data_IF_396463472793
#
_entry.id   IF_396463472793
#
_cell.length_a   1.000
_cell.length_b   1.000
_cell.length_c   1.000
_cell.angle_alpha   90.00
_cell.angle_beta   90.00
_cell.angle_gamma   90.00
#
_symmetry.space_group_name_H-M   'P 1'
#
loop_
_entity.id
_entity.type
_entity.pdbx_description
1 polymer ?
#
# COMPACT_ATOMS: atom_id res chain seq x y z
N UNK A 1 21.52 -9.04 -3.90
CA UNK A 1 20.50 -8.36 -4.47
C UNK A 1 20.23 -6.76 -4.48
N UNK A 2 20.42 -6.61 -5.26
CA UNK A 2 20.33 -4.84 -5.04
C UNK A 2 18.79 -4.77 -5.83
N UNK A 3 17.85 -3.91 -5.69
CA UNK A 3 16.70 -4.00 -5.83
C UNK A 3 16.63 -3.11 -7.18
N UNK A 4 17.51 -2.00 -7.65
CA UNK A 4 17.43 -1.01 -8.78
C UNK A 4 19.03 -0.80 -8.90
N UNK A 5 19.48 -1.07 -10.29
CA UNK A 5 20.78 -0.43 -10.75
C UNK A 5 20.78 0.96 -10.42
N UNK A 6 22.21 1.55 -9.67
CA UNK A 6 22.75 2.27 -9.60
C UNK A 6 22.56 3.20 -11.02
N UNK A 7 22.01 3.82 -10.86
CA UNK A 7 21.64 5.49 -11.88
C UNK A 7 22.20 6.48 -11.79
N UNK A 8 23.63 7.09 -12.60
CA UNK A 8 23.33 8.69 -12.75
C UNK A 8 22.27 10.07 -12.32
N UNK A 9 22.46 10.59 -11.12
CA UNK A 9 21.49 11.32 -10.57
C UNK A 9 20.67 12.39 -11.68
N UNK A 10 22.37 12.55 -12.33
CA UNK A 10 21.85 13.40 -13.03
C UNK A 10 21.91 13.80 -14.51
N UNK A 11 21.46 12.13 -15.12
CA UNK A 11 21.35 12.05 -16.81
C UNK A 11 20.81 10.66 -16.84
N UNK A 12 20.28 9.99 -15.39
CA UNK A 12 19.68 8.23 -15.55
C UNK A 12 20.51 7.60 -16.26
N UNK A 13 21.92 7.79 -16.94
CA UNK A 13 23.04 6.75 -17.47
C UNK A 13 23.52 5.53 -16.28
N UNK A 14 23.32 4.35 -17.11
CA UNK A 14 24.02 3.04 -15.89
C UNK A 14 24.96 2.94 -15.97
N UNK A 15 25.80 3.63 -16.86
CA UNK A 15 27.44 3.57 -17.01
C UNK A 15 28.43 4.13 -16.20
N UNK A 16 28.64 3.77 -14.43
CA UNK A 16 29.43 4.66 -13.65
C UNK A 16 30.14 3.71 -13.32
N UNK A 17 31.14 4.62 -12.66
CA UNK A 17 32.48 3.74 -12.31
C UNK A 17 32.20 4.09 -10.57
N UNK A 18 33.68 2.97 -10.10
CA UNK A 18 33.94 3.90 -8.88
C UNK A 18 35.08 4.33 -8.65
N UNK A 19 34.85 5.45 -8.04
CA UNK A 19 35.67 7.04 -8.23
C UNK A 19 36.73 6.58 -7.09
N UNK A 20 36.08 6.61 -5.86
CA UNK A 20 36.88 7.00 -4.62
C UNK A 20 36.42 6.57 -3.16
N UNK A 21 36.55 5.74 -2.10
CA UNK A 21 36.03 5.67 -0.99
C UNK A 21 36.29 6.94 0.27
N UNK A 22 35.39 7.01 0.72
CA UNK A 22 35.35 8.30 1.92
C UNK A 22 35.29 8.02 3.25
N UNK A 23 35.78 7.76 4.60
CA UNK A 23 35.23 7.62 5.61
C UNK A 23 34.28 8.45 6.19
N UNK A 24 32.75 7.65 6.87
CA UNK A 24 32.30 8.64 7.92
C UNK A 24 32.34 7.96 9.09
N UNK A 25 31.80 9.40 9.64
CA UNK A 25 31.71 9.57 11.51
C UNK A 25 31.50 8.53 11.77
N UNK A 26 30.12 8.13 11.67
CA UNK A 26 29.08 7.22 11.97
C UNK A 26 28.64 6.16 11.34
N UNK A 27 29.14 5.70 9.77
CA UNK A 27 28.24 5.04 8.91
C UNK A 27 29.58 4.18 8.29
N UNK A 28 30.37 3.59 8.64
CA UNK A 28 31.57 3.38 8.19
C UNK A 28 32.14 4.08 6.69
N UNK A 29 32.88 3.02 5.94
CA UNK A 29 32.96 3.74 4.80
C UNK A 29 32.16 4.05 3.38
N UNK A 30 31.89 4.61 2.62
CA UNK A 30 31.36 5.03 1.93
C UNK A 30 31.49 5.27 0.17
N UNK A 31 31.30 4.58 -0.84
CA UNK A 31 31.81 4.75 -2.27
C UNK A 31 30.89 6.00 -2.58
N UNK A 32 32.16 6.85 -3.89
CA UNK A 32 31.77 7.60 -4.29
C UNK A 32 31.70 7.01 -6.18
N UNK A 33 30.98 7.48 -6.49
CA UNK A 33 30.87 6.88 -7.97
C UNK A 33 30.55 8.20 -9.15
N UNK A 34 31.55 8.50 -10.16
CA UNK A 34 31.57 8.77 -11.46
C UNK A 34 30.96 8.67 -12.42
N UNK A 35 29.54 9.35 -13.22
CA UNK A 35 29.10 8.34 -14.53
C UNK A 35 29.75 9.13 -15.68
N UNK A 36 30.08 7.67 -16.40
CA UNK A 36 31.43 8.27 -17.84
C UNK A 36 30.59 8.97 -18.70
N UNK A 37 29.40 9.31 -18.63
CA UNK A 37 28.66 10.21 -19.82
C UNK A 37 28.43 11.56 -19.64
N UNK A 38 27.90 12.14 -18.35
CA UNK A 38 27.83 13.09 -17.92
C UNK A 38 29.35 13.86 -16.74
N UNK A 39 29.86 12.88 -16.91
CA UNK A 39 31.23 12.56 -15.88
C UNK A 39 30.48 13.86 -14.28
N UNK A 40 29.53 13.33 -13.66
CA UNK A 40 28.78 13.84 -12.51
C UNK A 40 29.13 12.94 -11.88
N UNK A 41 29.85 13.64 -10.95
CA UNK A 41 30.49 12.98 -9.22
C UNK A 41 29.25 12.61 -8.48
N UNK A 42 29.24 11.77 -7.78
CA UNK A 42 27.58 11.34 -6.63
C UNK A 42 27.87 10.45 -5.54
N UNK A 43 27.58 10.33 -4.02
CA UNK A 43 27.98 9.12 -3.30
C UNK A 43 26.98 7.53 -3.52
N UNK A 44 27.21 6.58 -3.20
CA UNK A 44 26.16 6.09 -3.61
C UNK A 44 24.94 6.12 -2.62
N UNK A 45 24.97 7.01 -1.49
CA UNK A 45 23.58 7.35 -1.02
C UNK A 45 22.74 7.89 -1.72
N UNK A 46 23.38 9.00 -2.61
CA UNK A 46 22.66 10.09 -3.44
C UNK A 46 21.28 9.29 -3.91
N UNK A 47 20.33 9.91 -4.03
CA UNK A 47 18.88 9.82 -4.27
C UNK A 47 18.65 8.55 -3.43
N UNK A 48 19.28 8.06 -2.26
CA UNK A 48 18.19 6.78 -1.30
C UNK A 48 17.81 7.35 -0.38
N UNK A 49 16.76 6.66 0.54
CA UNK A 49 16.61 7.09 1.87
C UNK A 49 18.01 7.43 2.57
N UNK A 50 19.38 7.05 2.36
CA UNK A 50 20.46 7.57 3.29
C UNK A 50 21.07 8.55 2.91
N UNK A 51 20.38 9.37 2.05
CA UNK A 51 21.08 10.30 1.61
C UNK A 51 21.00 11.39 2.41
N UNK A 52 22.21 12.20 3.01
CA UNK A 52 22.52 12.94 4.19
C UNK A 52 21.92 12.59 5.33
N UNK A 53 21.60 11.16 5.42
CA UNK A 53 21.11 10.70 7.13
C UNK A 53 22.91 9.95 7.77
N UNK A 54 23.32 10.70 8.53
CA UNK A 54 24.25 10.22 9.74
C UNK A 54 24.31 9.14 10.57
N UNK A 55 23.28 9.04 11.19
CA UNK A 55 22.23 7.78 11.81
C UNK A 55 22.43 6.37 11.38
N UNK A 56 23.49 5.19 11.84
CA UNK A 56 23.76 3.89 11.71
C UNK A 56 21.92 3.20 10.96
N UNK A 57 22.02 2.38 10.09
CA UNK A 57 20.79 1.83 9.57
C UNK A 57 20.27 0.98 10.46
N UNK A 58 21.03 0.16 11.24
CA UNK A 58 20.20 -0.61 12.38
C UNK A 58 19.43 0.30 13.62
N UNK A 59 20.08 1.76 13.92
CA UNK A 59 19.42 2.39 14.87
C UNK A 59 17.92 3.05 14.17
N UNK A 60 17.91 3.42 12.25
CA UNK A 60 16.93 4.13 11.77
C UNK A 60 15.90 2.60 12.16
N UNK A 61 16.49 1.93 11.57
CA UNK A 61 15.20 0.46 11.49
C UNK A 61 14.63 0.37 13.00
N UNK A 62 15.57 0.20 14.12
CA UNK A 62 14.87 0.32 15.01
C UNK A 62 13.27 1.07 15.78
N UNK A 63 13.86 2.21 15.31
CA UNK A 63 13.08 3.63 15.38
C UNK A 63 11.61 3.58 14.68
N UNK A 64 11.55 3.16 13.39
CA UNK A 64 10.94 3.04 12.65
C UNK A 64 10.11 1.43 12.93
N UNK A 65 10.41 0.66 13.48
CA UNK A 65 9.64 -0.80 12.97
C UNK A 65 8.92 -0.54 14.34
N UNK A 66 9.71 0.62 15.91
CA UNK A 66 8.66 0.65 16.52
C UNK A 66 7.99 1.81 16.25
N UNK A 67 7.88 2.44 15.80
CA UNK A 67 6.76 3.31 15.40
C UNK A 67 5.65 2.65 14.30
N UNK A 68 5.60 0.85 14.21
CA UNK A 68 4.28 0.59 13.44
C UNK A 68 4.39 -0.70 13.91
N UNK A 69 4.46 -0.49 15.67
CA UNK A 69 4.55 -1.64 16.53
C UNK A 69 3.76 -0.44 17.84
N UNK A 70 2.85 0.52 17.58
CA UNK A 70 1.96 1.15 18.84
C UNK A 70 2.67 2.15 19.80
N UNK A 71 4.13 2.32 19.17
CA UNK A 71 4.70 4.06 20.00
C UNK A 71 4.04 5.13 19.38
N UNK A 72 3.58 5.97 19.99
CA UNK A 72 3.64 7.03 19.73
C UNK A 72 5.00 7.80 19.47
N UNK A 73 4.85 9.21 17.54
CA UNK A 73 5.74 9.76 17.44
C UNK A 73 6.89 10.46 18.94
N UNK A 74 6.06 11.23 19.84
CA UNK A 74 6.68 11.79 20.79
C UNK A 74 7.17 10.28 22.01
N UNK A 75 6.62 9.52 22.18
CA UNK A 75 7.11 8.04 22.99
C UNK A 75 8.24 7.71 22.29
N UNK A 76 8.59 7.69 21.25
CA UNK A 76 9.67 6.93 20.42
C UNK A 76 10.71 7.96 20.47
N UNK A 77 10.58 9.09 20.23
CA UNK A 77 11.53 10.04 20.68
C UNK A 77 12.14 9.93 21.90
N UNK A 78 11.52 10.06 23.00
CA UNK A 78 11.66 9.64 24.03
C UNK A 78 12.14 8.19 24.67
N UNK A 79 12.18 7.07 24.46
CA UNK A 79 12.32 5.89 23.98
C UNK A 79 14.03 6.11 23.31
N UNK A 80 14.04 6.43 22.33
CA UNK A 80 15.42 6.24 21.24
C UNK A 80 16.22 7.28 21.58
N UNK A 81 15.81 8.51 22.22
CA UNK A 81 16.54 9.49 22.88
C UNK A 81 16.96 10.25 21.22
N UNK A 82 15.87 10.32 20.39
CA UNK A 82 16.45 11.74 19.46
C UNK A 82 15.47 12.65 18.93
N UNK A 83 15.24 13.48 18.80
CA UNK A 83 15.17 14.67 18.10
C UNK A 83 13.25 14.74 17.03
N UNK A 84 12.45 15.26 17.86
CA UNK A 84 11.32 14.88 17.23
C UNK A 84 11.24 15.47 15.73
N UNK A 85 11.85 16.28 15.09
CA UNK A 85 12.60 16.93 13.57
C UNK A 85 13.28 15.95 12.86
N UNK A 86 14.53 14.86 13.40
CA UNK A 86 14.38 13.70 13.05
C UNK A 86 13.91 13.13 12.52
N UNK A 87 12.99 12.18 13.33
CA UNK A 87 11.99 11.43 13.06
C UNK A 87 11.09 11.53 12.28
N UNK A 88 10.41 13.17 12.03
CA UNK A 88 9.75 13.42 10.65
C UNK A 88 10.32 13.22 9.45
N UNK A 89 11.62 13.54 9.67
CA UNK A 89 12.36 14.12 8.09
C UNK A 89 12.72 12.28 8.22
N UNK A 90 12.50 11.29 8.78
CA UNK A 90 12.83 9.97 8.22
C UNK A 90 11.26 9.08 7.40
N UNK A 91 10.74 9.21 8.50
CA UNK A 91 9.25 9.52 8.32
C UNK A 91 8.66 9.75 6.93
N UNK A 92 9.27 11.25 6.54
CA UNK A 92 8.99 11.74 5.22
C UNK A 92 9.77 11.32 3.54
N UNK A 93 10.95 10.63 4.47
CA UNK A 93 12.00 9.96 3.27
C UNK A 93 11.42 8.50 2.83
N UNK A 94 10.65 7.79 4.02
CA UNK A 94 9.90 6.48 3.53
C UNK A 94 8.85 6.94 2.35
N UNK A 95 8.25 7.86 2.27
CA UNK A 95 7.04 8.55 1.18
C UNK A 95 7.79 8.37 -0.19
N UNK A 96 9.01 8.90 -0.59
CA UNK A 96 9.88 8.13 -1.49
C UNK A 96 9.94 7.21 -1.68
N UNK A 97 10.46 6.50 -1.16
CA UNK A 97 10.54 4.74 -1.30
C UNK A 97 9.34 4.03 -1.17
N UNK A 98 7.96 4.36 -1.07
CA UNK A 98 6.35 3.97 -1.05
C UNK A 98 6.57 4.08 -2.23
N UNK A 99 6.74 5.53 -2.56
CA UNK A 99 6.66 5.84 -4.16
C UNK A 99 7.33 5.07 -5.62
N UNK A 100 8.40 4.51 -4.94
CA UNK A 100 9.71 3.63 -5.32
C UNK A 100 9.12 2.35 -5.76
N UNK A 101 9.36 1.55 -4.48
CA UNK A 101 8.20 0.30 -4.57
C UNK A 101 7.00 0.09 -4.66
N UNK A 102 6.31 1.05 -4.71
CA UNK A 102 4.93 0.88 -5.64
C UNK A 102 4.82 0.80 -6.66
N UNK A 103 5.33 1.47 -7.52
CA UNK A 103 5.69 1.50 -9.16
C UNK A 103 6.82 0.12 -9.31
N UNK A 104 7.54 -0.07 -8.44
CA UNK A 104 8.22 -1.43 -8.86
C UNK A 104 7.45 -2.69 -9.11
N UNK A 105 6.61 -2.57 -7.67
CA UNK A 105 5.48 -3.57 -7.33
C UNK A 105 4.65 -3.80 -8.87
N UNK A 106 4.19 -2.39 -9.32
CA UNK A 106 3.00 -2.12 -10.48
C UNK A 106 3.62 -2.68 -11.36
N UNK A 107 5.02 -2.85 -11.57
CA UNK A 107 5.65 -3.30 -12.78
C UNK A 107 5.82 -4.66 -13.00
N UNK A 108 5.24 -5.85 -12.61
CA UNK A 108 5.12 -6.96 -12.87
C UNK A 108 3.67 -7.05 -13.04
N UNK A 109 3.91 -8.54 -13.74
CA UNK A 109 2.43 -9.18 -14.17
C UNK A 109 1.45 -10.72 -13.37
N UNK A 110 0.80 -10.56 -12.92
CA UNK A 110 0.40 -12.02 -12.30
C UNK A 110 -0.63 -12.17 -12.42
N UNK A 111 -1.12 -13.71 -12.87
CA UNK A 111 -1.63 -14.92 -13.18
C UNK A 111 -3.38 -14.39 -12.41
N UNK A 112 -3.07 -14.45 -11.23
CA UNK A 112 -4.37 -14.04 -10.57
C UNK A 112 -4.14 -13.88 -9.01
N UNK A 113 -5.17 -12.46 -8.78
CA UNK A 113 -5.33 -11.50 -7.38
C UNK A 113 -6.78 -11.51 -6.97
N UNK A 114 -7.14 -11.98 -5.48
CA UNK A 114 -8.13 -11.67 -5.43
C UNK A 114 -7.42 -10.66 -3.95
N UNK A 115 -8.53 -9.56 -4.35
CA UNK A 115 -8.48 -8.15 -3.32
C UNK A 115 -9.07 -8.11 -2.58
N UNK A 116 -9.27 -8.27 -1.35
CA UNK A 116 -10.39 -7.62 -0.25
C UNK A 116 -10.59 -5.99 0.24
N UNK A 117 -11.20 -5.39 0.27
CA UNK A 117 -11.50 -4.05 0.39
C UNK A 117 -11.62 -3.76 1.24
N UNK A 118 -11.76 -3.19 2.82
CA UNK A 118 -12.39 -2.40 3.79
C UNK A 118 -11.70 -1.49 4.35
N UNK A 119 -12.58 -0.77 4.87
CA UNK A 119 -12.23 0.90 5.91
C UNK A 119 -12.65 0.74 7.56
N UNK A 120 -11.42 1.38 7.88
CA UNK A 120 -11.04 1.25 9.54
C UNK A 120 -11.18 3.15 9.44
N UNK A 121 -11.22 3.55 10.67
CA UNK A 121 -11.50 5.33 11.00
C UNK A 121 -10.71 5.33 12.59
N UNK A 122 -10.40 6.28 12.18
CA UNK A 122 -9.96 7.82 13.49
C UNK A 122 -10.05 9.02 13.41
N UNK A 123 -10.04 9.30 14.48
CA UNK A 123 -10.09 11.36 14.70
C UNK A 123 -8.87 12.14 13.98
N UNK A 124 -9.13 12.90 13.10
CA UNK A 124 -8.04 13.71 12.90
C UNK A 124 -8.36 15.14 13.43
N UNK A 125 -7.83 15.69 14.00
CA UNK A 125 -7.24 16.80 14.70
C UNK A 125 -8.59 17.46 15.40
N UNK A 126 -9.88 17.32 15.78
CA UNK A 126 -10.55 17.25 16.31
C UNK A 126 -11.80 15.86 16.30
N UNK A 127 -12.33 16.29 17.28
CA UNK A 127 -13.65 15.15 18.10
C UNK A 127 -14.73 15.29 17.19
N UNK A 128 -14.99 15.09 16.03
CA UNK A 128 -16.48 15.36 14.77
C UNK A 128 -16.64 13.89 14.84
N UNK A 129 -17.96 13.90 14.42
CA UNK A 129 -18.86 12.66 13.64
C UNK A 129 -18.10 12.10 12.72
N UNK A 130 -18.14 10.84 12.83
CA UNK A 130 -17.12 10.16 11.76
C UNK A 130 -17.39 10.07 10.37
N UNK A 131 -18.15 10.56 9.78
CA UNK A 131 -18.47 11.13 8.42
C UNK A 131 -17.76 12.39 7.77
N UNK A 132 -18.13 13.29 8.80
CA UNK A 132 -17.09 14.51 8.82
C UNK A 132 -15.20 14.50 9.07
N UNK A 133 -14.88 13.65 9.65
CA UNK A 133 -13.67 13.23 9.57
C UNK A 133 -12.10 12.38 8.47
N UNK A 134 -11.76 13.20 8.45
CA UNK A 134 -10.87 12.98 7.02
C UNK A 134 -10.03 11.72 7.78
N UNK A 135 -10.02 10.91 8.92
CA UNK A 135 -9.28 9.60 9.19
C UNK A 135 -10.15 8.24 8.83
N UNK A 136 -10.65 8.21 7.60
CA UNK A 136 -11.33 7.04 7.26
C UNK A 136 -10.09 6.72 6.68
N UNK A 137 -9.69 5.69 6.42
CA UNK A 137 -8.83 4.55 5.67
C UNK A 137 -9.35 3.21 4.80
N UNK A 138 -8.91 3.56 3.68
CA UNK A 138 -9.50 2.62 2.89
C UNK A 138 -7.87 1.60 3.10
N UNK A 139 -8.53 -0.25 3.05
CA UNK A 139 -6.96 -0.66 2.42
C UNK A 139 -7.63 -1.32 1.44
N UNK A 140 -6.69 -2.35 0.50
CA UNK A 140 -6.70 -3.01 -0.34
C UNK A 140 -5.60 -4.05 -0.09
N UNK A 141 -5.91 -5.12 0.08
CA UNK A 141 -5.28 -6.39 0.38
C UNK A 141 -5.71 -7.35 -0.58
N UNK A 142 -3.91 -8.27 -1.31
CA UNK A 142 -4.17 -9.37 -1.64
C UNK A 142 -4.34 -10.22 -0.62
N UNK A 143 -5.18 -11.22 -1.04
CA UNK A 143 -5.53 -12.18 -0.02
C UNK A 143 -4.76 -13.27 0.12
N UNK A 144 -3.94 -13.82 -1.03
CA UNK A 144 -2.96 -14.82 -0.80
C UNK A 144 -1.61 -14.67 -0.75
N UNK A 145 -0.75 -13.58 -0.73
CA UNK A 145 -0.10 -12.49 -0.21
C UNK A 145 0.23 -11.91 1.31
N UNK A 146 -0.61 -11.67 1.29
CA UNK A 146 -1.10 -9.81 2.18
C UNK A 146 -0.27 -8.91 1.84
N UNK A 147 0.08 -8.98 0.68
CA UNK A 147 0.61 -7.69 0.07
C UNK A 147 -0.48 -6.90 0.27
N UNK A 148 -0.43 -5.21 0.90
CA UNK A 148 -1.26 -4.09 0.65
C UNK A 148 -0.89 -3.47 -0.48
N UNK A 149 -1.68 -3.10 -1.55
CA UNK A 149 -1.84 -2.49 -2.75
C UNK A 149 -2.07 -1.17 -2.50
N UNK A 150 -2.91 -0.87 -1.91
CA UNK A 150 -3.52 0.48 -0.85
C UNK A 150 -3.64 0.44 0.13
N UNK A 151 -3.12 1.72 0.70
CA UNK A 151 -3.71 1.88 1.87
C UNK A 151 -3.65 3.78 2.11
N UNK A 152 -4.62 4.54 2.11
CA UNK A 152 -5.09 6.00 2.34
C UNK A 152 -5.76 6.48 3.01
N UNK A 153 -5.88 7.53 3.55
CA UNK A 153 -6.60 8.34 4.39
C UNK A 153 -7.41 9.35 3.84
N UNK A 154 -8.44 9.89 4.34
CA UNK A 154 -9.04 10.90 3.97
C UNK A 154 -10.77 10.67 4.75
N UNK A 155 -11.41 11.64 3.42
CA UNK A 155 -12.97 11.97 3.97
C UNK A 155 -13.60 10.99 3.82
N UNK A 156 -14.70 9.73 4.21
CA UNK A 156 -15.28 8.57 3.58
C UNK A 156 -16.24 9.55 2.10
N UNK A 157 -15.66 10.21 1.53
CA UNK A 157 -16.39 10.49 -0.05
C UNK A 157 -16.20 9.78 -0.46
N UNK A 158 -16.69 10.63 -2.13
CA UNK A 158 -16.52 9.27 -3.25
C UNK A 158 -14.57 9.69 -3.57
N UNK A 159 -13.88 10.65 -3.45
CA UNK A 159 -12.48 10.66 -4.10
C UNK A 159 -12.02 9.67 -3.20
N UNK A 160 -11.88 9.47 -2.02
CA UNK A 160 -11.04 8.50 -1.25
C UNK A 160 -11.33 7.48 -2.00
N UNK A 161 -12.14 6.85 -2.60
CA UNK A 161 -12.94 4.93 -3.09
C UNK A 161 -12.12 5.29 -4.55
N UNK A 162 -12.40 6.82 -4.98
CA UNK A 162 -12.00 6.87 -6.51
C UNK A 162 -10.59 6.77 -6.31
N UNK A 163 -9.60 7.48 -5.77
CA UNK A 163 -8.24 6.89 -5.19
C UNK A 163 -7.55 5.62 -5.53
N UNK A 164 -8.56 4.39 -4.33
CA UNK A 164 -7.76 3.52 -4.28
C UNK A 164 -8.19 2.16 -5.23
N UNK A 165 -9.75 3.05 -6.22
CA UNK A 165 -10.13 1.97 -7.04
C UNK A 165 -8.99 2.21 -8.70
N UNK A 166 -8.63 3.29 -8.58
CA UNK A 166 -7.61 3.38 -9.82
C UNK A 166 -6.41 2.72 -9.40
N UNK A 167 -6.02 2.10 -8.35
CA UNK A 167 -4.61 1.79 -7.99
C UNK A 167 -5.16 0.18 -8.49
N UNK A 168 -6.42 -0.10 -8.46
CA UNK A 168 -6.61 -1.38 -8.48
C UNK A 168 -7.30 -1.52 -9.97
N UNK A 169 -7.77 -0.41 -11.05
CA UNK A 169 -7.81 -0.33 -12.53
C UNK A 169 -6.34 -0.69 -12.66
N UNK A 170 -5.21 0.03 -12.28
CA UNK A 170 -3.95 -0.67 -12.63
C UNK A 170 -3.50 -1.65 -13.06
N UNK A 171 -3.66 -2.16 -11.43
CA UNK A 171 -3.54 -3.73 -11.31
C UNK A 171 -4.08 -4.65 -12.19
N UNK A 172 -5.80 -4.08 -12.52
CA UNK A 172 -6.33 -4.86 -13.64
C UNK A 172 -5.60 -5.26 -15.07
N UNK A 173 -5.00 -4.15 -15.33
CA UNK A 173 -4.39 -4.29 -16.50
C UNK A 173 -2.78 -5.14 -16.32
N UNK A 174 -2.21 -5.28 -14.98
CA UNK A 174 -1.11 -6.31 -15.15
C UNK A 174 -1.88 -7.67 -14.48
N UNK A 175 -3.18 -8.01 -14.12
CA UNK A 175 -3.32 -9.05 -13.78
C UNK A 175 -4.49 -9.97 -14.60
N UNK A 176 -4.12 -10.98 -15.31
CA UNK A 176 -4.93 -12.12 -16.06
C UNK A 176 -6.29 -12.25 -15.64
N UNK A 177 -6.27 -12.50 -13.98
CA UNK A 177 -7.42 -12.73 -13.63
C UNK A 177 -7.64 -11.58 -11.89
N UNK A 178 -8.80 -11.19 -11.91
CA UNK A 178 -8.90 -10.46 -10.48
C UNK A 178 -10.26 -10.23 -10.14
N UNK A 179 -10.43 -10.79 -8.61
CA UNK A 179 -11.66 -10.79 -8.06
C UNK A 179 -11.31 -9.55 -6.84
N UNK A 180 -12.15 -8.66 -6.34
CA UNK A 180 -12.70 -7.30 -5.59
C UNK A 180 -13.35 -8.33 -4.74
N UNK A 181 -13.21 -7.93 -3.58
CA UNK A 181 -14.13 -9.04 -2.28
C UNK A 181 -14.12 -7.88 -1.49
N UNK A 182 -15.18 -7.02 -1.10
CA UNK A 182 -15.66 -6.31 -0.33
C UNK A 182 -16.96 -6.45 0.81
N UNK A 183 -16.99 -5.85 1.87
CA UNK A 183 -18.25 -5.53 3.02
C UNK A 183 -18.99 -4.57 2.80
N UNK A 184 -20.19 -4.70 2.57
CA UNK A 184 -21.47 -4.06 2.33
C UNK A 184 -21.04 -2.79 1.76
N UNK A 185 -20.22 -2.13 1.61
CA UNK A 185 -19.73 -1.06 0.97
C UNK A 185 -19.67 -1.20 -0.79
N UNK A 186 -20.80 -0.62 -1.36
CA UNK A 186 -21.03 -0.77 -3.00
C UNK A 186 -20.40 0.39 -3.72
N UNK A 187 -19.74 1.38 -3.04
CA UNK A 187 -18.92 1.78 -3.94
C UNK A 187 -17.60 1.46 -4.43
N UNK A 188 -17.20 0.90 -4.34
CA UNK A 188 -15.93 0.04 -4.85
C UNK A 188 -16.12 -0.75 -6.04
N UNK A 189 -17.64 -1.54 -6.45
CA UNK A 189 -17.76 -2.21 -7.38
C UNK A 189 -18.01 -1.39 -8.35
N UNK A 190 -19.28 -0.01 -7.71
CA UNK A 190 -19.42 0.90 -8.58
C UNK A 190 -18.76 2.07 -9.39
N UNK A 191 -17.76 2.11 -8.29
CA UNK A 191 -16.58 2.75 -9.49
C UNK A 191 -15.74 2.28 -9.89
N UNK A 192 -15.33 0.84 -9.42
CA UNK A 192 -14.67 0.38 -10.09
C UNK A 192 -15.52 -0.77 -11.55
N UNK A 193 -17.11 -0.44 -11.89
CA UNK A 193 -17.33 -0.53 -13.02
C UNK A 193 -17.49 0.59 -14.04
N UNK A 194 -17.48 1.76 -13.17
CA UNK A 194 -17.48 3.09 -13.94
C UNK A 194 -15.87 3.41 -14.76
N UNK A 195 -14.34 3.02 -14.31
CA UNK A 195 -13.51 3.05 -14.26
C UNK A 195 -12.88 1.91 -15.92
N UNK A 196 -13.66 0.15 -15.24
CA UNK A 196 -13.25 -0.64 -16.06
C UNK A 196 -14.12 -1.82 -16.59
N UNK A 197 -15.33 -0.92 -17.14
CA UNK A 197 -15.90 -1.52 -18.18
C UNK A 197 -15.20 -1.63 -19.79
N UNK A 198 -16.04 -2.59 -20.16
CA UNK A 198 -16.08 -2.59 -21.67
C UNK A 198 -17.13 -2.66 -22.28
N UNK A 199 -17.84 -2.66 -23.54
CA UNK A 199 -19.18 -2.64 -24.39
C UNK A 199 -18.50 -3.82 -24.73
N UNK A 200 -19.30 -5.08 -24.24
CA UNK A 200 -20.01 -6.51 -24.81
C UNK A 200 -21.13 -6.35 -25.80
N UNK A 201 -20.37 -6.62 -27.31
CA UNK A 201 -20.78 -6.95 -28.71
C UNK A 201 -21.39 -8.75 -28.54
N UNK A 202 -23.05 -8.33 -28.74
CA UNK A 202 -23.13 -10.00 -28.94
C UNK A 202 -23.54 -10.30 -30.25
N UNK A 203 -23.17 -9.08 -31.26
CA UNK A 203 -23.93 -9.53 -32.92
C UNK A 203 -25.70 -9.17 -32.82
N UNK A 204 -26.25 -8.37 -31.90
CA UNK A 204 -27.69 -8.48 -32.21
C UNK A 204 -27.92 -6.78 -32.19
N UNK A 205 -29.01 -6.85 -32.96
CA UNK A 205 -29.61 -5.37 -33.07
C UNK A 205 -29.69 -5.03 -31.73
N UNK A 206 -28.80 -3.72 -31.46
CA UNK A 206 -29.39 -3.05 -30.05
C UNK A 206 -28.10 -2.83 -29.01
N UNK A 207 -28.19 -1.94 -28.47
CA UNK A 207 -27.00 -0.44 -27.76
C UNK A 207 -26.34 -1.99 -26.96
N UNK A 208 -24.84 -2.01 -27.12
CA UNK A 208 -24.33 -3.06 -26.57
C UNK A 208 -23.86 -2.63 -25.42
N UNK A 209 -24.03 -4.14 -24.69
CA UNK A 209 -24.23 -3.77 -22.90
C UNK A 209 -23.03 -3.48 -22.29
N UNK A 210 -22.70 -2.61 -21.39
CA UNK A 210 -21.75 -2.41 -20.71
C UNK A 210 -21.71 -3.62 -19.48
N UNK A 211 -20.15 -4.52 -19.47
CA UNK A 211 -19.61 -5.77 -18.24
C UNK A 211 -18.40 -4.87 -18.19
N UNK A 212 -18.09 -5.38 -17.18
CA UNK A 212 -16.62 -5.69 -16.48
C UNK A 212 -16.36 -6.09 -17.73
N UNK A 213 -14.51 -5.59 -17.57
CA UNK A 213 -13.13 -6.04 -18.64
C UNK A 213 -13.18 -7.86 -18.31
N UNK A 214 -13.12 -8.51 -19.31
CA UNK A 214 -12.72 -10.00 -18.69
C UNK A 214 -11.88 -9.80 -18.04
N UNK A 215 -11.53 -11.24 -17.24
CA UNK A 215 -11.00 -11.27 -15.80
C UNK A 215 -11.47 -10.81 -14.76
N UNK A 216 -12.31 -9.61 -14.78
CA UNK A 216 -12.59 -8.79 -13.53
C UNK A 216 -13.61 -9.46 -12.76
N UNK A 217 -13.76 -9.71 -11.62
CA UNK A 217 -15.11 -10.16 -10.72
C UNK A 217 -14.89 -9.03 -9.68
N UNK A 218 -16.33 -8.47 -9.27
CA UNK A 218 -16.71 -7.77 -7.75
C UNK A 218 -17.56 -8.81 -7.15
N UNK A 219 -17.70 -8.92 -5.26
CA UNK A 219 -18.40 -9.63 -4.83
C UNK A 219 -18.39 -9.12 -3.69
N UNK A 220 -19.59 -8.44 -3.03
CA UNK A 220 -19.99 -8.19 -2.33
C UNK A 220 -20.66 -9.34 -0.98
N UNK A 221 -20.49 -8.63 0.30
CA UNK A 221 -20.89 -9.37 1.22
C UNK A 221 -21.58 -8.27 2.14
N UNK A 222 -23.19 -8.95 2.03
CA UNK A 222 -24.02 -7.77 2.44
C UNK A 222 -24.29 -7.76 3.54
N UNK A 223 -23.83 -6.84 4.58
CA UNK A 223 -24.07 -7.21 6.59
C UNK A 223 -24.94 -6.68 6.66
N UNK A 224 -25.68 -7.11 7.86
CA UNK A 224 -26.50 -6.48 8.79
C UNK A 224 -28.02 -6.88 8.69
N UNK A 225 -29.23 -7.01 9.46
CA UNK A 225 -30.31 -7.47 9.30
C UNK A 225 -30.90 -6.90 8.18
N UNK A 226 -32.02 -7.42 7.46
CA UNK A 226 -32.66 -6.81 6.65
C UNK A 226 -34.24 -7.17 6.74
N UNK A 227 -34.67 -8.01 8.29
CA UNK A 227 -35.70 -8.14 8.35
C UNK A 227 -36.97 -7.00 8.58
N UNK A 228 -35.91 -6.10 9.22
CA UNK A 228 -37.12 -4.48 9.31
C UNK A 228 -37.18 -3.66 7.76
N UNK A 229 -36.80 -4.28 7.31
CA UNK A 229 -35.99 -3.28 6.04
C UNK A 229 -37.55 -3.63 4.78
N UNK A 230 -37.93 -2.47 4.59
CA UNK A 230 -38.80 -2.21 3.30
C UNK A 230 -38.54 -2.53 2.10
N UNK A 231 -39.09 -3.60 1.33
CA UNK A 231 -38.94 -3.60 -0.46
C UNK A 231 -37.73 -4.96 -0.44
N UNK A 232 -37.35 -5.53 -1.30
CA UNK A 232 -36.76 -6.95 -1.79
C UNK A 232 -35.55 -6.91 -0.91
N UNK A 233 -35.46 -7.93 -0.32
CA UNK A 233 -34.11 -8.71 0.43
C UNK A 233 -33.18 -8.92 -0.42
N UNK A 234 -32.04 -8.39 -0.51
CA UNK A 234 -30.50 -8.21 -1.12
C UNK A 234 -30.11 -9.65 -0.75
N UNK A 235 -30.01 -10.69 -1.09
CA UNK A 235 -29.54 -11.99 -0.92
C UNK A 235 -27.93 -11.62 -0.03
N UNK A 236 -27.36 -12.46 0.80
CA UNK A 236 -25.81 -12.20 1.52
C UNK A 236 -24.99 -12.06 0.68
N UNK A 237 -24.76 -12.51 -0.55
CA UNK A 237 -23.53 -12.85 -1.28
C UNK A 237 -24.15 -12.00 -2.43
N UNK A 238 -23.27 -10.98 -3.16
CA UNK A 238 -24.01 -10.83 -4.72
C UNK A 238 -22.42 -10.24 -5.34
N UNK A 239 -22.80 -10.55 -6.53
CA UNK A 239 -22.19 -9.89 -7.20
C UNK A 239 -23.14 -8.64 -8.09
N UNK A 240 -22.73 -7.55 -8.10
CA UNK A 240 -23.40 -6.39 -7.90
C UNK A 240 -23.06 -5.52 -9.34
N UNK A 241 -21.58 -6.00 -10.31
CA UNK A 241 -21.41 -5.51 -11.43
C UNK A 241 -21.80 -6.27 -12.72
N UNK A 242 -22.62 -6.53 -14.16
CA UNK A 242 -22.49 -7.19 -14.88
C UNK A 242 -21.05 -7.83 -15.03
N UNK A 243 -20.77 -8.74 -15.25
CA UNK A 243 -19.39 -9.67 -15.69
C UNK A 243 -19.37 -9.84 -17.23
N UNK A 244 -17.91 -10.18 -17.78
CA UNK A 244 -17.97 -10.66 -19.16
C UNK A 244 -18.19 -11.90 -19.50
N UNK A 245 -18.58 -12.68 -20.27
CA UNK A 245 -19.16 -13.75 -20.17
C UNK A 245 -18.10 -14.70 -20.68
N UNK A 246 -16.54 -14.44 -20.67
CA UNK A 246 -15.85 -15.36 -20.89
C UNK A 246 -14.91 -15.14 -19.42
N UNK A 247 -15.24 -14.57 -18.33
CA UNK A 247 -14.70 -14.22 -16.98
C UNK A 247 -15.39 -15.89 -16.41
N UNK A 248 -13.85 -16.50 -16.28
CA UNK A 248 -13.80 -17.97 -16.21
C UNK A 248 -14.33 -17.76 -14.68
N UNK A 249 -13.75 -17.10 -13.84
CA UNK A 249 -13.15 -17.36 -12.41
C UNK A 249 -14.17 -16.84 -11.05
N UNK A 250 -14.40 -18.30 -10.68
CA UNK A 250 -15.54 -18.58 -9.81
C UNK A 250 -15.43 -18.41 -8.28
N UNK A 251 -15.29 -17.56 -7.33
CA UNK A 251 -15.76 -17.44 -6.20
C UNK A 251 -16.89 -17.96 -5.76
N UNK A 252 -16.93 -18.62 -4.78
CA UNK A 252 -17.61 -19.44 -4.04
C UNK A 252 -18.56 -18.17 -3.10
N UNK A 253 -19.91 -18.29 -2.77
CA UNK A 253 -20.27 -17.56 -1.35
C UNK A 253 -19.98 -17.76 -0.66
N UNK A 254 -19.16 -18.88 0.27
CA UNK A 254 -18.36 -19.21 1.05
C UNK A 254 -16.97 -18.12 1.27
N UNK A 255 -16.46 -17.91 0.17
CA UNK A 255 -15.27 -17.56 0.09
C UNK A 255 -15.41 -16.22 -0.03
N UNK A 256 -16.62 -15.59 -0.22
CA UNK A 256 -16.91 -13.90 -0.42
C UNK A 256 -17.18 -13.13 0.71
N UNK A 257 -16.01 -12.84 1.24
CA UNK A 257 -15.72 -12.10 2.67
C UNK A 257 -14.38 -11.41 2.16
N UNK A 258 -14.11 -10.53 3.70
CA UNK A 258 -13.24 -9.61 4.03
C UNK A 258 -12.24 -9.84 4.94
N UNK A 259 -12.43 -11.01 5.32
CA UNK A 259 -11.70 -11.56 6.85
C UNK A 259 -10.36 -10.78 7.22
N UNK A 260 -9.65 -10.81 6.03
CA UNK A 260 -8.47 -10.91 6.24
C UNK A 260 -7.30 -9.43 6.13
N UNK A 261 -8.11 -8.98 4.95
CA UNK A 261 -8.55 -7.32 5.48
C UNK A 261 -9.12 -6.31 6.73
N UNK A 262 -10.10 -7.31 7.27
CA UNK A 262 -10.18 -6.98 8.79
C UNK A 262 -9.42 -6.99 9.65
N UNK A 263 -8.58 -8.25 10.00
CA UNK A 263 -7.73 -8.99 10.54
C UNK A 263 -6.79 -8.16 10.83
N UNK A 264 -6.38 -7.72 9.32
CA UNK A 264 -5.09 -6.66 9.35
C UNK A 264 -5.58 -5.11 9.89
N UNK A 265 -6.72 -4.77 9.50
CA UNK A 265 -7.32 -3.30 10.46
C UNK A 265 -7.34 -3.79 11.56
N UNK A 266 -7.18 -4.67 12.59
CA UNK A 266 -7.95 -5.14 13.91
C UNK A 266 -6.02 -4.76 14.26
N UNK A 267 -5.16 -5.44 13.63
CA UNK A 267 -3.74 -4.91 14.20
C UNK A 267 -3.27 -3.41 13.83
N UNK A 268 -4.07 -2.71 12.49
CA UNK A 268 -3.31 -1.36 12.83
C UNK A 268 -3.77 -0.96 13.89
N UNK A 269 -5.03 -1.10 14.75
CA UNK A 269 -5.69 -0.25 15.63
C UNK A 269 -4.80 -0.95 16.80
N UNK A 270 -3.87 -1.77 16.69
CA UNK A 270 -2.84 -1.93 17.91
C UNK A 270 -1.43 -1.39 17.27
N UNK A 271 -1.02 -1.31 16.25
CA UNK A 271 0.23 -1.28 15.90
C UNK A 271 0.46 0.34 15.50
N UNK A 272 -0.54 1.03 15.14
CA UNK A 272 -0.78 2.77 14.87
C UNK A 272 -1.34 2.99 16.06
N UNK A 273 -1.11 3.90 17.08
CA UNK A 273 -1.73 4.78 18.06
C UNK A 273 -2.50 5.47 17.53
N UNK A 274 -2.47 6.23 16.59
CA UNK A 274 -3.41 6.72 16.15
C UNK A 274 -4.92 5.94 15.86
N UNK A 275 -5.04 4.89 15.59
CA UNK A 275 -6.36 4.34 15.49
C UNK A 275 -6.58 3.38 16.92
N UNK A 276 -5.79 3.38 17.48
CA UNK A 276 -6.57 2.81 18.88
C UNK A 276 -7.94 3.22 19.60
N UNK A 277 -8.33 2.09 19.65
CA UNK A 277 -10.18 2.05 19.79
C UNK A 277 -10.08 2.45 21.16
N UNK A 278 -11.29 3.40 21.91
CA UNK A 278 -11.67 3.80 23.06
C UNK A 278 -10.32 4.08 24.37
N UNK A 279 -9.82 4.82 23.16
CA UNK A 279 -8.46 6.06 23.92
C UNK A 279 -8.55 7.36 23.42
N UNK A 280 -8.05 7.87 24.34
CA UNK A 280 -7.85 9.45 23.68
C UNK A 280 -7.06 9.62 22.47
N UNK A 281 -6.36 8.67 21.86
CA UNK A 281 -5.95 9.03 20.93
C UNK A 281 -5.92 9.65 19.38
N UNK A 282 -5.33 10.20 18.64
CA UNK A 282 -5.92 10.78 17.46
C UNK A 282 -4.73 11.11 16.70
N UNK A 283 -5.08 11.41 15.32
CA UNK A 283 -4.20 11.65 14.20
C UNK A 283 -4.10 13.14 14.42
N UNK A 284 -2.92 14.26 14.49
CA UNK A 284 -3.04 15.53 14.55
C UNK A 284 -3.35 16.14 13.50
N UNK A 285 -2.98 15.45 12.27
CA UNK A 285 -3.26 16.55 10.79
C UNK A 285 -3.26 14.60 9.72
N UNK A 286 -4.10 15.09 8.86
CA UNK A 286 -4.16 13.79 7.96
C UNK A 286 -3.09 13.73 7.29
N UNK A 287 -2.17 14.47 6.55
CA UNK A 287 -0.47 14.49 6.11
C UNK A 287 0.25 13.62 6.85
N UNK A 288 -0.35 13.54 8.50
CA UNK A 288 0.36 13.07 9.33
C UNK A 288 -0.19 11.79 9.36
N UNK A 289 -1.26 11.24 9.71
CA UNK A 289 -1.37 10.13 9.30
C UNK A 289 -0.92 9.66 8.06
N UNK A 290 -1.40 9.76 7.09
CA UNK A 290 -0.67 9.32 5.89
C UNK A 290 0.62 9.25 5.90
N UNK A 291 1.56 10.12 6.14
CA UNK A 291 2.82 9.58 6.55
C UNK A 291 3.47 8.18 6.95
N UNK A 292 2.58 8.17 8.01
CA UNK A 292 2.37 7.05 9.10
C UNK A 292 2.00 5.64 8.12
N UNK A 293 0.91 6.13 7.43
CA UNK A 293 0.18 4.66 6.84
C UNK A 293 1.44 4.24 5.98
N UNK A 294 1.91 5.37 5.30
CA UNK A 294 3.36 5.06 4.29
C UNK A 294 4.85 4.17 4.85
N UNK A 295 4.98 4.53 6.11
CA UNK A 295 6.03 3.79 6.42
C UNK A 295 5.52 2.26 6.97
N UNK A 296 4.36 2.00 7.44
CA UNK A 296 3.22 1.41 7.66
C UNK A 296 3.47 -0.04 6.67
N UNK A 297 3.05 0.69 5.18
CA UNK A 297 2.71 0.06 3.83
C UNK A 297 4.42 -0.60 3.15
N UNK A 298 5.46 0.47 3.80
CA UNK A 298 6.81 -0.16 3.01
C UNK A 298 7.24 -1.38 3.85
N UNK A 299 7.18 -1.08 5.58
CA UNK A 299 7.68 -1.82 6.92
C UNK A 299 6.58 -3.48 6.34
N UNK A 300 5.20 -3.26 6.49
CA UNK A 300 4.84 -4.69 6.44
C UNK A 300 4.92 -5.40 5.06
N UNK A 301 4.86 -4.77 3.62
CA UNK A 301 5.22 -5.06 2.25
C UNK A 301 6.38 -5.84 2.09
N UNK A 302 7.36 -5.18 2.45
CA UNK A 302 8.96 -5.52 2.07
C UNK A 302 9.77 -5.65 3.03
N UNK A 303 9.93 -5.86 4.46
CA UNK A 303 10.41 -5.84 5.33
C UNK A 303 10.16 -6.91 6.42
N UNK A 304 8.67 -6.50 6.95
CA UNK A 304 7.70 -7.78 7.69
C UNK A 304 7.43 -9.24 7.41
N UNK A 305 8.17 -9.78 7.86
CA UNK A 305 7.88 -11.71 7.85
C UNK A 305 6.36 -11.84 8.47
N UNK A 306 4.92 -12.17 7.49
CA UNK A 306 3.81 -11.86 7.99
C UNK A 306 3.53 -13.39 9.03
N UNK A 307 2.68 -13.52 9.63
CA UNK A 307 2.98 -14.49 11.13
C UNK A 307 2.17 -15.71 10.27
N UNK A 308 1.38 -15.60 9.15
CA UNK A 308 0.39 -16.38 8.40
C UNK A 308 1.41 -17.02 7.57
N UNK A 309 2.02 -16.72 6.53
CA UNK A 309 2.35 -17.17 5.41
C UNK A 309 3.56 -17.17 5.34
N UNK A 310 4.71 -17.21 6.84
CA UNK A 310 5.87 -17.15 7.18
C UNK A 310 6.77 -16.27 6.10
N UNK A 311 6.47 -15.59 5.57
CA UNK A 311 6.92 -14.69 4.24
C UNK A 311 6.65 -13.43 4.51
N UNK A 312 7.75 -12.36 3.57
CA UNK A 312 7.56 -11.31 3.27
C UNK A 312 6.84 -11.10 2.54
N UNK A 313 5.47 -9.79 2.75
CA UNK A 313 4.25 -10.42 1.38
C UNK A 313 4.68 -10.05 -0.08
N UNK A 314 5.47 -8.97 -0.05
CA UNK A 314 6.33 -9.09 -1.41
C UNK A 314 6.96 -10.53 -2.08
N UNK A 315 7.96 -10.61 -1.08
CA UNK A 315 8.31 -12.48 -1.49
C UNK A 315 7.14 -13.10 -1.99
N UNK A 316 6.05 -13.33 -0.78
CA UNK A 316 4.57 -14.09 -0.93
C UNK A 316 4.42 -13.87 -2.22
N UNK A 317 4.06 -12.66 -2.44
CA UNK A 317 3.41 -12.12 -4.00
C UNK A 317 4.08 -12.66 -5.61
N UNK A 318 5.41 -12.45 -5.26
CA UNK A 318 6.69 -12.60 -6.00
C UNK A 318 7.28 -11.44 -6.73
N UNK A 319 7.01 -10.33 -6.15
CA UNK A 319 7.56 -9.12 -5.94
C UNK A 319 8.88 -9.20 -6.21
N UNK A 320 9.60 -9.93 -5.14
CA UNK A 320 10.57 -10.27 -4.71
C UNK A 320 11.36 -11.80 -4.66
N UNK A 321 12.18 -12.05 -5.08
CA UNK A 321 12.78 -13.84 -5.27
C UNK A 321 12.75 -14.15 -3.62
N UNK A 322 13.36 -12.81 -2.84
CA UNK A 322 13.91 -13.39 -1.27
C UNK A 322 13.57 -12.39 -0.50
N UNK A 323 14.05 -12.24 0.58
CA UNK A 323 13.69 -11.43 1.83
C UNK A 323 14.71 -10.38 1.70
N UNK A 324 14.46 -9.16 2.17
CA UNK A 324 15.40 -7.68 1.91
C UNK A 324 15.62 -7.62 3.53
N UNK A 325 17.05 -6.81 3.52
CA UNK A 325 17.21 -6.37 4.39
C UNK A 325 17.09 -4.78 4.32
N UNK A 326 17.14 -4.17 5.71
CA UNK A 326 16.75 -2.78 5.77
C UNK A 326 17.88 -1.94 5.15
N UNK A 327 19.46 -2.47 5.58
CA UNK A 327 20.52 -2.20 4.37
C UNK A 327 20.09 -2.09 2.96
N UNK A 328 19.40 -3.22 2.41
CA UNK A 328 19.77 -3.15 0.90
C UNK A 328 18.09 -2.19 0.54
N UNK A 329 17.26 -2.51 1.30
CA UNK A 329 16.55 -1.36 0.99
C UNK A 329 16.61 -0.04 1.16
N UNK A 330 17.42 0.54 2.19
CA UNK A 330 17.67 1.69 1.99
C UNK A 330 18.54 2.48 1.16
N UNK A 331 19.51 1.48 1.18
CA UNK A 331 20.54 1.75 -0.32
C UNK A 331 19.49 2.05 -1.72
N UNK A 332 18.35 1.92 -1.85
CA UNK A 332 17.22 1.45 -2.87
C UNK A 332 17.45 2.84 -3.63
N UNK A 333 18.08 3.40 -4.73
CA UNK A 333 18.03 4.59 -5.19
C UNK A 333 16.30 4.34 -5.83
N UNK A 334 15.68 6.07 -5.06
CA UNK A 334 14.37 6.15 -5.76
C UNK A 334 14.16 6.38 -7.33
N UNK A 335 13.31 6.33 -7.85
CA UNK A 335 13.20 6.03 -9.40
C UNK A 335 12.12 7.46 -9.70
#
# INVERSE_FOLDING_TARGET
MLLFTCKCPNCSSENIRHDYVYRTISNGDREMFLCQDCKYSFSETKNTFLQDIRKPVSKIWEVLNARTEGTSLNATCRIFKIAKNTLLAWERKFSYLYSTLFIYSMAHTFIQSVIEGDEFYTKVKKNVPAEESSGWTIVLMDRASRFIWEMSCGKKDRSLFEKAIKTLAELVNQTEDITLLTDGERRYGKILFEICHELFQTGMRGRPRKVLKKGVTVRVKNKGSQAHKKGRKRPKYQTTCPQHPETTNHITDKETHANHVEANNAAMRRKCSAYRRKTNTYAKSETGLQRVLNVYWVIHNFLRVHFTTKKVPAVSLGVLECEITPEALFSAQHI
#
